data_IF_265147981308
#
_entry.id   IF_265147981308
#
_cell.length_a   1.000
_cell.length_b   1.000
_cell.length_c   1.000
_cell.angle_alpha   90.00
_cell.angle_beta   90.00
_cell.angle_gamma   90.00
#
_symmetry.space_group_name_H-M   'P 1'
#
loop_
_entity.id
_entity.type
_entity.pdbx_description
1 polymer ?
#
# COMPACT_ATOMS: atom_id res chain seq x y z
N UNK A 1 -0.46 9.89 20.93
CA UNK A 1 0.37 9.17 19.70
C UNK A 1 1.46 8.64 20.51
N UNK A 2 1.95 7.58 20.15
CA UNK A 2 3.02 6.55 20.20
C UNK A 2 3.88 7.43 20.25
N UNK A 3 5.33 7.52 20.88
CA UNK A 3 6.20 8.21 20.87
C UNK A 3 7.25 7.58 19.80
N UNK A 4 7.01 6.48 19.78
CA UNK A 4 7.85 5.76 18.82
C UNK A 4 7.56 5.87 17.17
N UNK A 5 6.44 6.08 17.13
CA UNK A 5 5.79 6.11 15.45
C UNK A 5 6.01 8.14 15.67
N UNK A 6 5.96 8.41 16.50
CA UNK A 6 6.85 10.01 16.08
C UNK A 6 8.01 10.32 16.12
N UNK A 7 8.60 9.53 16.27
CA UNK A 7 10.43 9.06 16.30
C UNK A 7 10.65 9.06 15.12
N UNK A 8 9.74 7.69 14.55
CA UNK A 8 10.10 6.75 13.17
C UNK A 8 9.22 7.90 11.90
N UNK A 9 8.79 8.36 12.21
CA UNK A 9 7.96 8.52 10.72
C UNK A 9 8.05 10.22 10.73
N UNK A 10 7.82 11.30 11.90
CA UNK A 10 8.47 12.24 11.52
C UNK A 10 9.82 12.93 11.64
N UNK A 11 11.06 11.93 11.58
CA UNK A 11 12.14 12.26 11.27
C UNK A 11 12.25 12.98 9.53
N UNK A 12 13.36 13.78 9.48
CA UNK A 12 13.53 14.29 8.01
C UNK A 12 13.09 13.57 6.92
N UNK A 13 13.67 12.35 6.62
CA UNK A 13 13.45 11.41 5.59
C UNK A 13 12.70 10.33 5.24
N UNK A 14 11.38 10.40 6.01
CA UNK A 14 10.29 10.39 5.66
C UNK A 14 9.68 10.72 4.79
N UNK A 15 8.62 10.09 3.59
CA UNK A 15 7.84 11.04 2.93
C UNK A 15 6.96 11.82 3.35
N UNK A 16 6.13 13.03 2.75
CA UNK A 16 5.01 13.92 3.48
C UNK A 16 3.97 12.50 3.41
N UNK A 17 3.30 11.95 2.58
CA UNK A 17 2.36 11.25 2.23
C UNK A 17 2.53 10.37 3.08
N UNK A 18 3.68 9.23 3.45
CA UNK A 18 3.56 8.90 4.96
C UNK A 18 3.37 9.17 5.96
N UNK A 19 3.56 10.19 6.47
CA UNK A 19 3.76 11.06 7.34
C UNK A 19 2.15 11.41 7.93
N UNK A 20 1.46 12.10 6.68
CA UNK A 20 0.41 12.77 6.67
C UNK A 20 -0.65 10.64 6.80
N UNK A 21 -0.28 9.84 6.26
CA UNK A 21 -1.12 8.91 6.49
C UNK A 21 -1.15 8.38 7.70
N UNK A 22 0.64 8.06 8.47
CA UNK A 22 0.06 7.88 9.68
C UNK A 22 -0.49 8.51 10.88
N UNK A 23 -0.39 10.09 10.37
CA UNK A 23 -1.10 10.75 11.27
C UNK A 23 -2.77 10.55 11.12
N UNK A 24 -2.93 10.27 9.79
CA UNK A 24 -4.42 9.95 9.63
C UNK A 24 -4.94 8.92 10.76
N UNK A 25 -3.97 7.95 10.19
CA UNK A 25 -4.34 6.38 10.81
C UNK A 25 -4.34 6.03 12.74
N UNK A 26 -3.77 6.97 13.16
CA UNK A 26 -3.64 7.28 14.20
C UNK A 26 -4.98 8.06 14.60
N UNK A 27 -5.32 8.98 14.34
CA UNK A 27 -6.36 10.05 14.52
C UNK A 27 -7.89 9.26 13.87
N UNK A 28 -7.66 7.90 13.48
CA UNK A 28 -9.00 7.19 13.03
C UNK A 28 -8.84 5.86 13.38
N UNK A 29 -8.52 5.63 14.90
CA UNK A 29 -9.43 4.37 15.51
C UNK A 29 -7.84 3.13 15.10
N UNK A 30 -6.49 3.92 14.60
CA UNK A 30 -5.75 2.59 14.00
C UNK A 30 -4.49 2.65 15.58
N UNK A 31 -3.33 1.72 15.39
CA UNK A 31 -2.56 2.14 16.47
C UNK A 31 -1.44 1.32 16.29
N UNK A 32 0.07 1.70 16.44
CA UNK A 32 1.16 0.92 16.48
C UNK A 32 0.70 -0.51 16.93
N UNK A 33 0.75 -1.49 16.06
CA UNK A 33 1.37 -3.12 17.36
C UNK A 33 2.31 -3.64 17.15
N UNK A 34 2.99 -3.43 15.69
CA UNK A 34 4.75 -3.88 15.74
C UNK A 34 4.98 -3.58 14.85
N UNK A 35 6.61 -3.43 15.76
CA UNK A 35 7.47 -2.70 14.53
C UNK A 35 9.02 -3.54 14.62
N UNK A 36 9.08 -4.05 13.40
CA UNK A 36 10.64 -4.50 13.07
C UNK A 36 11.59 -4.07 12.00
N UNK A 37 12.57 -4.42 11.96
CA UNK A 37 14.03 -3.65 11.53
C UNK A 37 14.37 -2.27 11.42
N UNK A 38 14.92 -2.04 10.87
CA UNK A 38 15.96 -0.81 11.10
C UNK A 38 15.72 0.14 10.16
N UNK A 39 15.10 1.35 10.24
CA UNK A 39 15.39 2.24 9.36
C UNK A 39 15.04 2.02 7.82
N UNK A 40 15.88 2.68 6.98
CA UNK A 40 15.84 2.52 5.03
C UNK A 40 16.11 1.51 4.69
N UNK A 41 16.98 0.34 5.07
CA UNK A 41 17.22 -0.50 4.66
C UNK A 41 16.07 -2.39 5.03
N UNK A 42 14.95 -2.19 5.77
CA UNK A 42 14.00 -2.99 5.88
C UNK A 42 13.54 -2.82 7.25
N UNK A 43 12.48 -1.61 7.14
CA UNK A 43 11.36 -1.83 8.40
C UNK A 43 9.87 -1.75 7.91
N UNK A 44 9.15 -2.63 9.16
CA UNK A 44 8.22 -3.23 8.69
C UNK A 44 7.18 -2.16 10.24
N UNK A 45 5.92 -1.45 9.67
CA UNK A 45 5.13 -1.53 10.83
C UNK A 45 4.12 -1.54 10.99
N UNK A 46 3.07 -1.92 11.47
CA UNK A 46 2.03 -2.75 11.39
C UNK A 46 0.75 -2.20 12.34
N UNK A 47 -0.37 -1.21 11.74
CA UNK A 47 -1.15 -0.54 12.29
C UNK A 47 -2.43 -1.24 12.28
N UNK A 48 -3.36 -1.85 13.86
CA UNK A 48 -4.28 -2.40 13.62
C UNK A 48 -5.26 -1.68 14.46
N UNK A 49 -6.34 -1.60 13.59
CA UNK A 49 -8.06 -1.09 14.02
C UNK A 49 -8.92 -1.68 13.09
N UNK A 50 -9.73 -1.05 12.63
CA UNK A 50 -10.59 -1.83 11.81
C UNK A 50 -10.31 -2.62 10.88
N UNK A 51 -9.27 -2.34 10.29
CA UNK A 51 -8.52 -3.61 9.34
C UNK A 51 -7.25 -3.53 9.83
N UNK A 52 -5.99 -3.97 8.95
CA UNK A 52 -4.91 -3.87 9.39
C UNK A 52 -3.76 -3.16 8.37
N UNK A 53 -3.39 -2.22 8.72
CA UNK A 53 -2.55 -1.52 7.69
C UNK A 53 -0.95 -1.86 7.64
N UNK A 54 -0.47 -2.44 7.06
CA UNK A 54 1.07 -2.77 6.70
C UNK A 54 1.71 -1.43 6.48
N UNK A 55 2.87 -0.88 6.62
CA UNK A 55 4.16 -0.15 5.52
C UNK A 55 5.64 -1.02 6.48
N UNK A 56 5.85 -0.93 4.71
CA UNK A 56 7.31 -1.54 4.80
C UNK A 56 7.87 -0.50 3.94
N UNK A 57 9.28 -0.02 5.00
CA UNK A 57 10.21 0.39 4.21
C UNK A 57 11.35 -0.51 3.40
N UNK A 58 11.93 -0.49 2.36
CA UNK A 58 12.93 -1.32 1.70
C UNK A 58 13.62 -0.47 0.83
N UNK A 59 15.17 -0.45 0.91
CA UNK A 59 15.87 -0.01 0.14
C UNK A 59 15.62 1.65 0.04
N UNK A 60 14.65 2.53 1.11
CA UNK A 60 14.11 3.68 0.54
C UNK A 60 12.96 3.45 -0.27
N UNK A 61 12.37 2.73 -0.68
CA UNK A 61 10.97 2.26 -0.93
C UNK A 61 9.90 1.95 -0.16
N UNK A 62 8.95 3.09 -0.02
CA UNK A 62 7.76 3.03 0.54
C UNK A 62 6.77 2.28 0.48
N UNK A 63 6.23 0.97 1.02
CA UNK A 63 5.03 0.05 0.25
C UNK A 63 4.52 -0.22 1.53
N UNK A 64 2.60 0.04 1.12
CA UNK A 64 1.81 -0.11 2.02
C UNK A 64 0.76 -1.07 1.50
N UNK A 65 0.65 -2.51 2.40
CA UNK A 65 -0.24 -3.52 2.08
C UNK A 65 -1.71 -3.14 2.98
N UNK A 66 -2.59 -3.46 2.78
CA UNK A 66 -3.95 -3.64 3.54
C UNK A 66 -4.45 -5.19 3.37
N UNK A 67 -4.67 -5.69 5.28
CA UNK A 67 -5.74 -7.16 5.86
C UNK A 67 -6.87 -6.19 6.49
N UNK A 68 -7.79 -6.94 5.56
CA UNK A 68 -9.28 -6.62 5.81
C UNK A 68 -9.60 -6.90 7.31
N UNK A 69 -8.59 -7.88 7.91
CA UNK A 69 -8.82 -8.13 9.82
C UNK A 69 -7.53 -8.33 9.74
N UNK A 70 -7.37 -8.15 11.37
CA UNK A 70 -5.84 -8.70 11.62
C UNK A 70 -5.45 -10.16 11.66
N UNK A 71 -4.43 -10.51 11.51
CA UNK A 71 -3.73 -12.03 10.89
C UNK A 71 -4.60 -12.57 9.57
N UNK A 72 -5.15 -11.55 9.08
CA UNK A 72 -5.56 -11.93 7.56
C UNK A 72 -4.47 -11.96 6.65
N UNK A 73 -4.65 -12.19 4.97
CA UNK A 73 -3.60 -12.04 4.18
C UNK A 73 -3.71 -10.53 3.81
N UNK A 74 -2.69 -10.05 3.21
CA UNK A 74 -2.60 -8.51 2.83
C UNK A 74 -2.64 -8.39 1.63
N UNK A 75 -3.17 -7.42 1.03
CA UNK A 75 -3.24 -7.01 -0.12
C UNK A 75 -2.32 -6.10 -0.71
N UNK A 76 -1.84 -5.93 -1.64
CA UNK A 76 -0.56 -4.85 -2.03
C UNK A 76 -1.04 -3.69 -2.51
N UNK A 77 -1.40 -2.48 -2.26
CA UNK A 77 -1.83 -1.27 -2.56
C UNK A 77 -2.36 -0.78 -4.09
N UNK A 78 -1.17 -1.32 -4.81
CA UNK A 78 -1.59 -1.08 -6.22
C UNK A 78 -2.57 -1.67 -6.66
N UNK A 79 -2.58 -3.46 -6.67
CA UNK A 79 -3.57 -3.91 -6.56
C UNK A 79 -5.11 -3.44 -6.07
N UNK A 80 -5.27 -2.70 -5.22
CA UNK A 80 -6.18 -2.34 -4.26
C UNK A 80 -7.04 -1.21 -5.31
N UNK A 81 -6.06 -0.61 -5.71
CA UNK A 81 -6.47 0.72 -6.69
C UNK A 81 -6.96 0.52 -7.30
N UNK A 82 -6.25 -0.90 -8.22
CA UNK A 82 -6.41 -1.35 -9.84
C UNK A 82 -7.89 -1.94 -9.49
N UNK A 83 -8.03 -2.99 -8.34
CA UNK A 83 -9.43 -3.79 -8.55
C UNK A 83 -10.55 -2.92 -8.15
N UNK A 84 -10.24 -1.18 -7.06
CA UNK A 84 -11.47 -0.64 -7.01
C UNK A 84 -12.04 0.41 -8.06
N UNK A 85 -10.99 0.44 -8.78
CA UNK A 85 -11.37 1.43 -9.79
C UNK A 85 -12.59 0.94 -10.75
N UNK A 86 -12.44 -0.53 -10.83
CA UNK A 86 -13.19 -1.32 -11.78
C UNK A 86 -12.52 -1.12 -13.23
N UNK A 87 -10.97 -0.31 -13.37
CA UNK A 87 -10.71 -0.30 -14.51
C UNK A 87 -9.84 -1.29 -14.52
N UNK A 88 -9.41 -1.66 -15.51
CA UNK A 88 -7.45 -2.90 -15.38
C UNK A 88 -6.51 -2.26 -15.16
N UNK A 89 -5.61 -3.12 -14.45
CA UNK A 89 -4.23 -2.52 -13.81
C UNK A 89 -3.42 -1.99 -14.90
N UNK A 90 -3.28 -1.99 -16.39
CA UNK A 90 -2.75 -1.45 -17.07
C UNK A 90 -3.41 -0.02 -17.28
N UNK A 91 -4.35 0.13 -17.12
CA UNK A 91 -5.50 1.49 -17.48
C UNK A 91 -5.29 2.20 -15.83
N UNK A 92 -4.91 1.48 -15.11
CA UNK A 92 -4.57 2.59 -13.70
C UNK A 92 -3.12 3.03 -13.43
N UNK A 93 -2.27 2.01 -13.89
CA UNK A 93 -0.89 2.16 -14.01
C UNK A 93 -0.03 2.11 -15.81
N UNK A 94 -0.18 2.80 -15.90
CA UNK A 94 0.06 2.84 -17.95
C UNK A 94 1.42 2.98 -17.93
N UNK A 95 2.12 3.43 -16.96
CA UNK A 95 3.38 3.67 -16.53
C UNK A 95 4.30 2.27 -16.85
N UNK A 96 3.60 1.46 -16.13
CA UNK A 96 4.20 0.27 -15.65
C UNK A 96 3.71 -0.89 -16.99
N UNK A 97 2.45 -0.75 -17.82
CA UNK A 97 2.63 -1.38 -18.89
C UNK A 97 3.71 -1.26 -19.94
N UNK A 98 4.33 -0.04 -20.09
CA UNK A 98 5.57 0.18 -20.53
C UNK A 98 6.76 0.18 -20.70
N UNK A 99 7.12 -0.03 -19.18
CA UNK A 99 8.06 -0.57 -18.59
C UNK A 99 8.33 -1.86 -18.21
N UNK A 100 7.61 -2.81 -18.66
CA UNK A 100 7.27 -4.37 -18.16
C UNK A 100 8.87 -5.31 -18.15
N UNK A 101 9.79 -4.69 -18.87
CA UNK A 101 11.30 -5.36 -19.19
C UNK A 101 12.10 -4.66 -17.75
N UNK A 102 11.76 -3.75 -17.77
CA UNK A 102 12.51 -3.50 -16.01
C UNK A 102 12.96 -4.46 -14.64
N UNK A 103 12.04 -5.04 -14.62
CA UNK A 103 12.59 -5.68 -13.47
C UNK A 103 12.11 -5.04 -12.28
N UNK A 104 11.90 -4.08 -11.98
CA UNK A 104 11.56 -3.31 -10.85
C UNK A 104 9.94 -3.55 -10.20
N UNK A 105 10.05 -3.72 -8.95
CA UNK A 105 8.79 -3.55 -8.13
C UNK A 105 7.97 -2.73 -8.61
N UNK A 106 7.34 -2.74 -9.02
CA UNK A 106 5.63 -1.69 -9.43
C UNK A 106 5.70 -0.69 -7.79
N UNK A 107 5.80 0.78 -8.53
CA UNK A 107 5.05 1.70 -7.73
C UNK A 107 3.82 1.57 -7.25
N UNK A 108 3.57 1.88 -6.32
CA UNK A 108 2.24 1.57 -5.45
C UNK A 108 0.84 2.57 -6.06
N UNK A 109 1.61 3.63 -6.58
CA UNK A 109 0.63 4.82 -6.62
C UNK A 109 0.73 5.24 -8.32
N UNK A 110 -0.62 5.56 -8.83
CA UNK A 110 -0.05 6.30 -10.51
C UNK A 110 0.22 7.64 -9.70
N UNK A 111 0.63 8.15 -10.79
CA UNK A 111 1.35 9.29 -10.97
C UNK A 111 -0.31 10.65 -10.11
N UNK A 112 0.40 11.50 -9.22
CA UNK A 112 -0.74 12.41 -8.98
C UNK A 112 -1.56 11.79 -7.55
N UNK A 113 -1.53 10.85 -7.52
CA UNK A 113 -2.29 10.28 -6.41
C UNK A 113 -1.58 9.82 -5.31
N UNK A 114 -1.92 10.11 -3.90
CA UNK A 114 -1.25 9.67 -2.54
C UNK A 114 -2.21 8.77 -2.00
N UNK A 115 -1.40 7.75 -0.61
CA UNK A 115 -2.00 6.82 0.17
C UNK A 115 -2.80 7.96 0.94
N UNK A 116 -2.39 9.05 1.27
CA UNK A 116 -3.38 10.08 1.95
C UNK A 116 -4.47 10.30 1.43
N UNK A 117 -4.88 10.62 0.69
CA UNK A 117 -5.46 10.69 -0.33
C UNK A 117 -6.95 9.40 -0.44
N UNK A 118 -6.31 8.66 -1.13
CA UNK A 118 -7.40 7.21 -1.36
C UNK A 118 -7.17 6.38 -0.47
N UNK A 119 -6.58 6.10 0.99
CA UNK A 119 -7.08 5.10 1.94
C UNK A 119 -7.51 5.23 2.57
N UNK A 120 -8.47 6.30 3.29
CA UNK A 120 -9.70 6.24 3.43
C UNK A 120 -10.89 5.18 2.58
N UNK A 121 -10.68 5.73 1.92
CA UNK A 121 -11.79 5.36 0.48
C UNK A 121 -11.46 3.65 0.65
N UNK A 122 -10.48 3.12 0.15
CA UNK A 122 -9.73 2.00 0.10
C UNK A 122 -9.92 0.99 1.37
N UNK A 123 -9.88 1.59 2.78
CA UNK A 123 -10.46 0.83 4.16
C UNK A 123 -11.76 0.53 3.85
N UNK A 124 -12.42 1.71 3.22
CA UNK A 124 -13.91 1.55 3.70
C UNK A 124 -14.43 0.40 2.64
N UNK A 125 -13.76 0.03 1.17
CA UNK A 125 -13.88 -0.43 0.47
C UNK A 125 -13.52 -2.08 0.90
N UNK A 126 -12.29 -2.30 1.23
CA UNK A 126 -12.30 -3.68 1.57
C UNK A 126 -12.68 -4.47 2.33
N UNK A 127 -14.15 -3.74 3.06
CA UNK A 127 -15.16 -4.29 3.87
C UNK A 127 -16.25 -4.92 3.14
N UNK A 128 -16.41 -4.55 1.91
CA UNK A 128 -17.75 -4.86 1.31
C UNK A 128 -17.26 -6.28 0.52
N UNK A 129 -18.30 -6.47 0.01
CA UNK A 129 -18.08 -8.26 -1.16
C UNK A 129 -17.67 -8.07 -2.39
N UNK A 130 -17.02 -9.03 -2.66
CA UNK A 130 -16.39 -9.30 -4.28
C UNK A 130 -14.52 -8.52 -4.28
N UNK A 131 -14.35 -8.05 -3.30
CA UNK A 131 -13.12 -7.58 -3.25
C UNK A 131 -11.89 -8.70 -3.47
N UNK A 132 -11.95 -9.81 -2.89
CA UNK A 132 -10.91 -10.95 -2.67
C UNK A 132 -10.67 -11.14 -4.16
N UNK A 133 -12.09 -11.70 -5.06
CA UNK A 133 -12.34 -11.77 -6.69
C UNK A 133 -11.66 -10.66 -7.56
N UNK A 134 -12.13 -9.21 -7.25
CA UNK A 134 -11.19 -7.85 -7.80
C UNK A 134 -9.84 -7.90 -7.70
N UNK A 135 -9.21 -8.19 -6.77
CA UNK A 135 -8.08 -8.07 -6.25
C UNK A 135 -7.27 -9.27 -7.33
N UNK A 136 -7.99 -10.23 -7.21
CA UNK A 136 -7.00 -11.51 -7.74
C UNK A 136 -7.48 -11.13 -9.30
N UNK A 137 -8.27 -10.49 -9.93
CA UNK A 137 -8.44 -9.90 -11.45
C UNK A 137 -7.17 -8.95 -11.79
N UNK A 138 -7.17 -7.80 -10.94
CA UNK A 138 -5.73 -6.74 -10.84
C UNK A 138 -4.55 -7.90 -10.36
N UNK A 139 -4.32 -8.33 -10.18
CA UNK A 139 -3.02 -9.12 -9.92
C UNK A 139 -3.19 -10.11 -10.88
N UNK A 140 -3.55 -10.90 -11.52
CA UNK A 140 -3.67 -11.85 -13.02
C UNK A 140 -3.20 -10.60 -13.95
N UNK A 141 -3.88 -9.27 -14.34
CA UNK A 141 -3.40 -8.96 -15.24
C UNK A 141 -2.34 -7.64 -14.96
N UNK A 142 -1.81 -7.72 -13.94
CA UNK A 142 -0.45 -7.47 -13.38
C UNK A 142 0.51 -8.04 -13.91
N UNK A 143 0.44 -9.53 -13.43
CA UNK A 143 1.25 -10.80 -13.67
C UNK A 143 1.24 -10.58 -15.45
N UNK A 144 0.23 -10.58 -16.27
CA UNK A 144 0.17 -10.60 -17.32
C UNK A 144 1.31 -9.32 -18.36
N UNK A 145 1.31 -8.19 -17.32
CA UNK A 145 2.23 -6.86 -18.35
C UNK A 145 3.64 -7.34 -17.56
N UNK A 146 3.62 -7.65 -16.68
CA UNK A 146 5.35 -8.15 -15.99
C UNK A 146 5.59 -9.43 -16.71
N UNK A 147 4.82 -10.03 -17.76
CA UNK A 147 5.46 -11.36 -18.07
C UNK A 147 6.49 -11.25 -18.89
N UNK A 148 7.92 -11.79 -18.96
CA UNK A 148 9.30 -11.52 -19.88
C UNK A 148 8.58 -12.05 -21.65
N UNK A 149 8.98 -11.62 -22.49
CA UNK A 149 8.41 -11.91 -23.63
C UNK A 149 7.49 -11.63 -24.34
N UNK A 150 6.55 -10.76 -23.95
CA UNK A 150 5.63 -10.18 -24.39
C UNK A 150 5.79 -8.78 -25.51
#
# INVERSE_FOLDING_TARGET
MNPLVADEFFRSDSPVDVQATVAWLLANGYGLSSQSGEGAFGARFVFRGPAEVRITVDRSQWLLDVAVEPGADAWQYDLLLAARSGRTYGEVFPARASRQADGRLPDQLPEGVSWRQTLPDVLAWVRGPGVGEAVERASRERFALMRPGR
#
